data_IF_527914945394
#
_entry.id   IF_527914945394
#
_cell.length_a   1.000
_cell.length_b   1.000
_cell.length_c   1.000
_cell.angle_alpha   90.00
_cell.angle_beta   90.00
_cell.angle_gamma   90.00
#
_symmetry.space_group_name_H-M   'P 1'
#
loop_
_entity.id
_entity.type
_entity.pdbx_description
1 polymer ?
#
# COMPACT_ATOMS: atom_id res chain seq x y z
N UNK A 1 -3.58 -9.77 -2.85
CA UNK A 1 -5.21 -9.35 -1.90
C UNK A 1 -5.46 -8.30 -2.54
N UNK A 2 -7.02 -7.86 -2.10
CA UNK A 2 -7.53 -7.65 -3.06
C UNK A 2 -8.95 -6.52 -1.93
N UNK A 3 -8.97 -5.18 -2.09
CA UNK A 3 -9.46 -4.25 -1.27
C UNK A 3 -10.67 -4.08 -1.82
N UNK A 4 -11.50 -4.63 -1.24
CA UNK A 4 -13.12 -3.66 -1.31
C UNK A 4 -13.41 -2.15 -0.87
N UNK A 5 -13.16 -1.35 -1.55
CA UNK A 5 -12.92 0.36 -1.65
C UNK A 5 -14.44 0.61 -1.51
N UNK A 6 -15.76 -0.49 -1.68
CA UNK A 6 -16.97 0.11 -1.36
C UNK A 6 -17.08 0.02 0.23
N UNK A 7 -16.33 -0.80 0.83
CA UNK A 7 -16.75 -0.80 2.34
C UNK A 7 -15.99 0.31 3.43
N UNK A 8 -15.24 0.54 2.52
CA UNK A 8 -14.22 1.98 3.29
C UNK A 8 -14.77 3.37 3.31
N UNK A 9 -15.39 3.54 4.34
CA UNK A 9 -15.84 5.22 4.04
C UNK A 9 -14.66 6.16 3.63
N UNK A 10 -15.44 7.52 3.05
CA UNK A 10 -14.47 8.36 2.46
C UNK A 10 -13.48 8.92 3.78
N UNK A 11 -13.36 8.80 4.91
CA UNK A 11 -12.39 9.30 5.77
C UNK A 11 -11.69 8.49 6.03
N UNK A 12 -12.08 6.80 6.53
CA UNK A 12 -11.47 6.05 6.14
C UNK A 12 -10.13 5.25 4.94
N UNK A 13 -10.89 5.57 3.92
CA UNK A 13 -9.75 5.98 2.79
C UNK A 13 -8.41 6.91 2.83
N UNK A 14 -9.21 8.25 3.24
CA UNK A 14 -7.82 9.43 3.68
C UNK A 14 -7.01 8.83 5.28
N UNK A 15 -7.36 8.55 5.96
CA UNK A 15 -6.81 7.41 7.31
C UNK A 15 -5.73 6.51 6.72
N UNK A 16 -6.03 5.90 6.02
CA UNK A 16 -5.06 5.02 5.36
C UNK A 16 -4.00 5.79 4.76
N UNK A 17 -4.29 6.51 3.66
CA UNK A 17 -3.42 6.65 3.12
C UNK A 17 -2.93 7.56 3.70
N UNK A 18 -3.39 8.46 4.61
CA UNK A 18 -2.25 9.44 6.02
C UNK A 18 -1.29 8.21 6.58
N UNK A 19 -1.73 7.03 6.86
CA UNK A 19 -0.80 6.06 7.58
C UNK A 19 0.06 5.77 6.66
N UNK A 20 0.08 5.14 5.37
CA UNK A 20 0.90 4.88 4.70
C UNK A 20 1.75 6.08 3.90
N UNK A 21 1.73 7.26 3.87
CA UNK A 21 2.85 8.10 4.05
C UNK A 21 3.27 8.74 4.78
N UNK A 22 2.65 8.52 5.80
CA UNK A 22 3.62 8.19 7.30
C UNK A 22 4.57 7.47 7.88
N UNK A 23 4.10 6.33 7.18
CA UNK A 23 5.28 4.89 6.60
C UNK A 23 6.04 4.88 5.98
N UNK A 24 5.99 5.99 5.18
CA UNK A 24 6.70 6.13 3.84
C UNK A 24 7.95 7.39 4.23
N UNK A 25 8.16 7.52 5.09
CA UNK A 25 9.60 8.67 6.02
C UNK A 25 8.68 10.22 5.73
N UNK A 26 8.26 10.36 5.22
CA UNK A 26 7.51 11.52 5.31
C UNK A 26 7.72 12.53 6.67
N UNK A 27 7.94 13.73 6.52
CA UNK A 27 8.18 14.08 7.89
C UNK A 27 7.22 15.47 8.09
N UNK A 28 7.28 16.53 8.84
CA UNK A 28 6.09 17.16 9.02
C UNK A 28 5.13 17.18 8.80
N UNK A 29 3.92 16.12 8.58
CA UNK A 29 3.07 15.53 7.97
C UNK A 29 2.03 16.05 8.83
N UNK A 30 0.94 16.87 7.94
CA UNK A 30 0.36 17.40 8.64
C UNK A 30 -1.15 16.73 7.38
N UNK A 31 -2.71 16.53 8.27
CA UNK A 31 -3.51 16.30 7.87
C UNK A 31 -4.81 17.26 8.06
N UNK A 32 -5.18 17.87 6.66
CA UNK A 32 -6.23 18.77 6.73
C UNK A 32 -7.56 18.17 6.60
N UNK A 33 -8.19 16.76 6.43
CA UNK A 33 -9.35 16.26 6.31
C UNK A 33 -9.93 16.92 7.42
N UNK A 34 -11.77 16.94 7.13
CA UNK A 34 -12.94 17.22 7.69
C UNK A 34 -13.09 18.44 8.02
N UNK A 35 -12.19 19.42 8.19
CA UNK A 35 -12.00 20.86 8.86
C UNK A 35 -12.23 21.63 7.42
N UNK A 36 -13.77 21.61 6.77
CA UNK A 36 -13.84 22.11 5.52
C UNK A 36 -13.11 23.65 5.13
N UNK A 37 -12.19 23.08 4.35
CA UNK A 37 -11.87 24.25 3.26
C UNK A 37 -10.59 23.26 2.28
N UNK A 38 -10.42 22.71 1.78
CA UNK A 38 -9.91 21.69 0.89
C UNK A 38 -9.73 22.73 -0.54
N UNK A 39 -8.59 23.67 -0.58
CA UNK A 39 -7.88 24.31 -1.83
C UNK A 39 -7.11 23.19 -2.20
N UNK A 40 -7.75 21.70 -2.61
CA UNK A 40 -7.09 20.88 -3.00
C UNK A 40 -5.68 20.24 -2.05
N UNK A 41 -5.86 19.91 -0.80
CA UNK A 41 -4.70 19.33 -0.84
C UNK A 41 -5.45 18.44 0.41
N UNK A 42 -5.24 16.85 0.81
CA UNK A 42 -5.72 16.14 1.95
C UNK A 42 -4.46 16.12 3.09
N UNK A 43 -3.56 15.84 2.38
CA UNK A 43 -2.12 16.08 3.58
C UNK A 43 -1.31 17.11 2.77
N UNK A 44 0.04 17.53 4.11
CA UNK A 44 0.99 17.86 3.04
C UNK A 44 2.32 17.87 4.18
N UNK A 45 3.42 17.29 3.61
CA UNK A 45 4.37 16.70 3.96
C UNK A 45 5.81 16.96 3.50
N UNK A 46 6.76 17.00 4.23
CA UNK A 46 8.05 16.92 3.18
C UNK A 46 8.86 15.74 3.35
N UNK A 47 9.67 15.36 2.18
CA UNK A 47 10.38 14.32 2.20
C UNK A 47 12.02 15.35 1.86
N UNK A 48 12.85 14.51 2.89
CA UNK A 48 14.37 15.11 3.21
C UNK A 48 15.87 14.33 2.29
N UNK A 49 15.96 14.87 1.10
CA UNK A 49 16.94 14.51 0.37
C UNK A 49 18.30 14.39 1.02
N UNK A 50 19.46 13.88 1.15
CA UNK A 50 20.88 14.03 0.84
C UNK A 50 21.45 13.85 -0.65
N UNK A 51 21.51 15.22 -1.40
CA UNK A 51 22.00 14.52 -2.79
C UNK A 51 23.78 14.77 -2.36
N UNK A 52 24.26 15.42 -1.62
CA UNK A 52 25.81 15.48 -1.58
C UNK A 52 26.07 15.80 0.09
N UNK A 53 26.67 15.14 0.66
CA UNK A 53 27.37 15.13 2.04
C UNK A 53 27.56 16.42 2.52
N UNK A 54 26.11 16.55 3.53
CA UNK A 54 25.64 17.99 4.13
C UNK A 54 24.69 18.55 3.77
N UNK A 55 24.70 18.29 2.33
CA UNK A 55 23.49 19.17 1.84
C UNK A 55 22.05 18.56 2.17
N UNK A 56 21.11 19.01 3.14
CA UNK A 56 19.73 18.79 2.79
C UNK A 56 18.94 19.76 2.00
N UNK A 57 18.47 18.54 1.23
CA UNK A 57 17.06 19.23 0.23
C UNK A 57 15.99 18.89 0.79
N UNK A 58 15.04 19.96 0.86
CA UNK A 58 13.43 19.30 1.35
C UNK A 58 12.46 19.86 -0.01
N UNK A 59 12.31 18.50 -0.08
CA UNK A 59 10.60 18.58 -0.84
C UNK A 59 9.70 19.01 -0.86
N UNK A 60 8.97 19.75 -0.69
CA UNK A 60 7.60 19.85 -0.31
C UNK A 60 6.56 19.13 -1.05
N UNK A 61 5.87 18.53 -0.44
CA UNK A 61 4.50 17.48 -0.87
C UNK A 61 3.31 17.86 -0.53
N UNK A 62 2.75 18.24 -1.78
CA UNK A 62 1.27 18.08 -1.47
C UNK A 62 0.23 16.60 -2.13
N UNK A 63 -0.33 16.28 -1.09
CA UNK A 63 -1.32 14.80 -1.42
C UNK A 63 -2.33 14.73 -1.58
N UNK A 64 -3.21 14.20 -2.44
CA UNK A 64 -4.77 14.40 -2.73
C UNK A 64 -4.78 12.61 -2.97
N UNK A 65 -5.69 12.16 -2.07
CA UNK A 65 -6.38 10.82 -1.99
C UNK A 65 -7.88 11.00 -2.31
N UNK A 66 -8.31 10.38 -3.09
CA UNK A 66 -9.12 10.77 -3.81
C UNK A 66 -10.21 8.96 -4.28
N UNK A 67 -11.11 8.37 -3.33
CA UNK A 67 -11.60 7.48 -3.46
C UNK A 67 -12.82 7.44 -4.56
N UNK A 68 -12.37 6.33 -5.31
CA UNK A 68 -13.38 6.71 -6.91
C UNK A 68 -13.31 5.05 -7.18
N UNK A 69 -15.05 5.05 -6.64
CA UNK A 69 -15.67 3.61 -6.73
C UNK A 69 -16.15 2.99 -8.01
N UNK A 70 -16.91 3.31 -8.77
CA UNK A 70 -18.01 3.44 -9.76
C UNK A 70 -16.92 3.58 -11.29
N UNK A 71 -16.27 4.51 -11.55
CA UNK A 71 -16.01 5.16 -12.20
C UNK A 71 -14.46 5.90 -11.85
N UNK A 72 -13.43 5.65 -12.81
CA UNK A 72 -11.84 6.19 -12.72
C UNK A 72 -12.32 7.48 -13.30
N UNK A 73 -11.23 8.65 -12.67
CA UNK A 73 -11.10 9.78 -12.61
C UNK A 73 -10.94 10.16 -14.12
N UNK A 74 -11.56 11.24 -14.76
CA UNK A 74 -11.35 11.89 -15.91
C UNK A 74 -10.09 12.61 -16.07
N UNK A 75 -9.29 13.47 -17.17
CA UNK A 75 -8.48 13.95 -17.00
C UNK A 75 -9.21 15.63 -16.51
N UNK A 76 -10.47 16.16 -16.82
CA UNK A 76 -10.13 17.02 -15.86
C UNK A 76 -10.62 16.93 -14.24
N UNK A 77 -10.86 15.59 -14.28
CA UNK A 77 -10.40 15.36 -12.45
C UNK A 77 -9.47 15.60 -12.04
N UNK A 78 -8.47 15.09 -12.69
CA UNK A 78 -7.48 14.93 -12.31
C UNK A 78 -6.55 16.43 -12.92
N UNK A 79 -6.95 17.01 -13.54
CA UNK A 79 -6.41 18.68 -13.95
C UNK A 79 -6.74 19.56 -12.73
N UNK A 80 -8.52 19.35 -12.31
CA UNK A 80 -8.52 20.17 -11.39
C UNK A 80 -7.78 19.61 -9.97
N UNK A 81 -7.73 18.70 -9.65
CA UNK A 81 -6.63 18.01 -8.60
C UNK A 81 -5.51 18.73 -8.84
N UNK A 82 -4.61 18.83 -10.08
CA UNK A 82 -3.30 19.55 -9.90
C UNK A 82 -3.51 20.82 -9.61
N UNK A 83 -4.57 21.73 -9.94
CA UNK A 83 -5.06 23.17 -10.02
C UNK A 83 -4.97 23.71 -8.97
N UNK A 84 -5.42 22.93 -8.18
CA UNK A 84 -5.76 23.01 -6.49
C UNK A 84 -4.63 22.74 -5.84
N UNK A 85 -3.98 21.74 -5.84
CA UNK A 85 -3.16 21.73 -5.46
C UNK A 85 -1.21 22.26 -5.58
N UNK A 86 -1.16 22.87 -7.15
CA UNK A 86 -0.52 24.15 -7.08
C UNK A 86 -0.31 25.23 -7.00
N UNK A 87 -1.54 25.57 -6.18
CA UNK A 87 -1.80 27.04 -5.30
C UNK A 87 -0.84 26.98 -4.08
N UNK A 88 -0.32 26.09 -4.04
CA UNK A 88 0.39 25.62 -2.76
C UNK A 88 1.61 25.62 -2.82
N UNK A 89 2.27 25.83 -4.02
CA UNK A 89 3.76 25.60 -4.92
C UNK A 89 4.57 24.60 -4.42
N UNK A 90 4.08 23.15 -4.37
CA UNK A 90 4.55 22.29 -3.74
C UNK A 90 5.64 21.95 -4.84
N UNK A 91 7.17 20.84 -4.52
CA UNK A 91 8.15 20.54 -5.30
C UNK A 91 7.38 19.30 -6.25
N UNK A 92 6.28 18.34 -5.43
CA UNK A 92 6.03 17.08 -5.58
C UNK A 92 4.20 17.07 -4.99
N UNK A 93 3.72 16.71 -6.51
CA UNK A 93 2.23 16.40 -5.78
C UNK A 93 1.98 14.63 -6.10
N UNK A 94 1.58 13.84 -5.12
CA UNK A 94 1.29 12.75 -5.29
C UNK A 94 -0.62 12.91 -5.39
N UNK A 95 -1.07 12.59 -6.50
CA UNK A 95 -2.55 11.78 -6.46
C UNK A 95 -2.38 10.10 -6.24
N UNK A 96 -3.87 9.91 -4.81
CA UNK A 96 -3.58 8.16 -4.47
C UNK A 96 -4.86 7.98 -4.54
N UNK A 97 -5.19 7.12 -5.26
CA UNK A 97 -6.56 6.55 -6.02
C UNK A 97 -6.74 5.65 -5.37
N UNK A 98 -8.30 5.24 -5.40
CA UNK A 98 -8.78 3.78 -5.00
C UNK A 98 -9.00 3.16 -6.47
N UNK A 99 -8.59 3.64 -7.30
CA UNK A 99 -9.15 3.22 -9.11
C UNK A 99 -7.94 3.58 -9.71
N UNK A 100 -8.54 2.36 -10.67
CA UNK A 100 -7.15 2.44 -12.20
C UNK A 100 -7.66 3.50 -13.64
N UNK A 101 -6.60 4.56 -13.48
CA UNK A 101 -6.79 5.15 -14.34
C UNK A 101 -6.84 4.75 -15.98
N UNK A 102 -7.90 5.20 -17.11
CA UNK A 102 -7.69 4.75 -18.61
C UNK A 102 -6.59 5.22 -19.31
N UNK A 103 -6.05 4.73 -20.13
CA UNK A 103 -4.58 4.91 -20.70
C UNK A 103 -4.74 6.18 -21.20
N UNK A 104 -5.82 7.12 -21.86
CA UNK A 104 -5.97 7.97 -22.24
C UNK A 104 -5.54 9.15 -21.04
N UNK A 105 -6.26 8.71 -20.34
CA UNK A 105 -5.43 9.79 -18.72
C UNK A 105 -4.71 9.69 -18.39
N UNK A 106 -3.81 8.50 -18.45
CA UNK A 106 -2.28 8.07 -18.34
C UNK A 106 -1.58 9.04 -19.24
N UNK A 107 -1.66 8.65 -20.43
CA UNK A 107 -0.65 9.55 -21.40
C UNK A 107 -1.42 10.92 -21.55
N UNK A 108 -2.59 11.42 -21.23
CA UNK A 108 -2.15 12.90 -20.63
C UNK A 108 -1.76 13.50 -19.44
N UNK A 109 -1.63 12.65 -19.06
CA UNK A 109 -0.56 13.18 -17.03
C UNK A 109 1.18 13.11 -17.59
N UNK A 110 0.91 11.75 -18.63
CA UNK A 110 2.22 12.00 -19.16
C UNK A 110 2.97 13.46 -20.13
N UNK A 111 1.88 13.84 -20.86
CA UNK A 111 2.05 15.25 -21.31
C UNK A 111 2.12 16.27 -20.14
N UNK A 112 1.54 16.28 -19.46
CA UNK A 112 0.79 17.00 -18.52
C UNK A 112 2.63 17.37 -17.06
N UNK A 113 2.85 16.47 -16.87
CA UNK A 113 4.02 16.56 -16.37
C UNK A 113 5.64 17.19 -17.09
N UNK A 114 5.73 17.57 -18.49
CA UNK A 114 6.24 18.31 -18.98
C UNK A 114 6.16 19.88 -18.94
N UNK A 115 4.48 19.93 -18.76
CA UNK A 115 4.03 21.52 -18.53
C UNK A 115 4.26 22.31 -17.19
N UNK A 116 4.40 21.34 -16.00
CA UNK A 116 4.33 21.35 -14.95
C UNK A 116 5.70 22.16 -14.31
N UNK A 117 5.92 23.22 -13.01
CA UNK A 117 6.94 23.03 -12.21
C UNK A 117 7.24 22.32 -11.60
N UNK A 118 6.63 21.19 -10.98
CA UNK A 118 6.50 20.01 -9.78
C UNK A 118 6.06 18.96 -10.58
N UNK A 119 6.42 17.78 -9.87
CA UNK A 119 6.73 16.57 -10.07
C UNK A 119 5.39 16.21 -9.92
N UNK A 120 4.49 15.45 -10.78
CA UNK A 120 3.42 14.45 -10.46
C UNK A 120 3.74 13.02 -9.95
N UNK A 121 3.08 12.62 -9.19
CA UNK A 121 3.19 11.30 -8.91
C UNK A 121 1.62 11.04 -9.37
N UNK A 122 1.64 9.26 -9.24
CA UNK A 122 -0.16 9.04 -9.32
C UNK A 122 -0.03 7.20 -8.37
N UNK A 123 -0.84 7.39 -7.60
CA UNK A 123 -0.52 5.76 -7.15
C UNK A 123 -2.28 5.33 -7.76
N UNK A 124 -2.35 4.48 -8.25
CA UNK A 124 -3.77 3.80 -8.75
C UNK A 124 -3.71 2.97 -7.68
N UNK A 125 -5.24 2.10 -8.14
CA UNK A 125 -5.53 1.02 -6.95
C UNK A 125 -4.99 -0.24 -7.02
N UNK A 126 -3.70 -0.59 -7.73
CA UNK A 126 -2.61 -1.57 -7.48
C UNK A 126 -1.66 -0.97 -6.96
N UNK A 127 -0.90 -0.03 -7.15
CA UNK A 127 0.37 1.21 -6.12
C UNK A 127 -0.33 1.14 -4.68
N UNK A 128 -1.62 1.54 -4.22
CA UNK A 128 -2.64 1.55 -3.32
C UNK A 128 -2.18 0.27 -2.19
N UNK A 129 -2.72 -0.46 -2.93
CA UNK A 129 -2.19 -2.26 -2.88
C UNK A 129 -1.56 -2.62 -2.78
N UNK A 130 -0.23 -2.30 -2.72
CA UNK A 130 1.44 -2.79 -2.64
C UNK A 130 1.76 -2.17 -1.57
N UNK A 131 1.23 -0.92 -1.83
CA UNK A 131 2.17 -0.09 0.00
C UNK A 131 1.26 -0.62 1.05
N UNK A 132 -0.11 -1.07 1.17
CA UNK A 132 -0.41 -1.56 2.14
C UNK A 132 -0.35 -2.58 2.36
N UNK A 133 -0.10 -3.58 1.62
CA UNK A 133 0.42 -4.86 1.58
C UNK A 133 2.15 -4.68 2.65
N UNK A 134 3.23 -3.53 1.93
CA UNK A 134 4.49 -3.71 2.77
C UNK A 134 4.29 -3.13 4.10
N UNK A 135 3.35 -2.47 3.95
CA UNK A 135 2.67 -1.90 5.70
C UNK A 135 1.47 -2.69 6.43
N UNK A 136 1.65 -4.08 5.74
CA UNK A 136 0.33 -4.69 6.80
C UNK A 136 0.17 -4.78 7.84
N UNK A 137 1.20 -5.01 8.56
CA UNK A 137 0.57 -5.16 10.19
C UNK A 137 0.17 -3.60 10.73
N UNK A 138 1.01 -2.92 10.53
CA UNK A 138 0.54 -1.79 11.21
C UNK A 138 -1.03 -1.34 10.55
N UNK A 139 -1.50 -1.36 9.61
CA UNK A 139 -2.20 -1.07 8.77
C UNK A 139 -3.95 -1.95 9.73
N UNK A 140 -3.37 -3.41 9.38
CA UNK A 140 -4.46 -4.30 10.28
C UNK A 140 -4.92 -3.79 11.66
N UNK A 141 -3.70 -3.29 12.38
CA UNK A 141 -4.09 -3.05 13.87
C UNK A 141 -4.73 -1.62 13.95
N UNK A 142 -5.14 -0.97 12.89
CA UNK A 142 -5.48 0.67 13.05
C UNK A 142 -6.96 0.03 11.80
N UNK A 143 -7.26 -0.81 11.23
CA UNK A 143 -7.91 -1.18 10.27
C UNK A 143 -8.32 -2.81 10.14
N UNK A 144 -8.80 -3.27 11.09
CA UNK A 144 -8.45 -4.93 10.98
C UNK A 144 -9.54 -5.22 10.23
N UNK A 145 -10.35 -5.14 9.53
CA UNK A 145 -11.80 -5.48 8.53
C UNK A 145 -10.86 -4.95 7.58
N UNK A 146 -9.95 -3.86 6.75
CA UNK A 146 -9.45 -3.48 5.74
C UNK A 146 -9.33 -4.89 4.44
N UNK A 147 -8.44 -5.53 5.02
CA UNK A 147 -8.20 -6.73 4.36
C UNK A 147 -8.88 -8.33 4.36
N UNK A 148 -9.72 -8.54 3.32
CA UNK A 148 -10.05 -9.79 3.39
C UNK A 148 -9.12 -11.10 3.84
N UNK A 149 -9.18 -11.46 4.73
CA UNK A 149 -8.68 -12.65 5.01
C UNK A 149 -7.98 -13.73 3.87
N UNK A 150 -7.00 -13.48 2.35
CA UNK A 150 -7.12 -14.41 2.04
C UNK A 150 -6.92 -15.53 3.01
N UNK A 151 -7.12 -17.05 1.63
CA UNK A 151 -6.55 -18.37 2.80
C UNK A 151 -4.86 -18.31 2.38
N UNK A 152 -4.51 -19.22 3.67
CA UNK A 152 -2.68 -19.00 3.64
C UNK A 152 -2.98 -20.38 2.58
N UNK A 153 -2.77 -20.16 1.64
CA UNK A 153 -2.37 -21.68 1.04
C UNK A 153 -1.27 -22.01 0.52
N UNK A 154 -0.72 -23.17 0.92
CA UNK A 154 0.48 -24.07 1.36
C UNK A 154 0.73 -24.52 -0.21
N UNK A 155 1.91 -24.55 -1.12
CA UNK A 155 2.33 -25.13 -2.48
C UNK A 155 3.87 -25.99 -1.67
N UNK A 156 4.13 -26.80 -2.82
CA UNK A 156 4.90 -27.76 -2.76
C UNK A 156 5.95 -27.67 -3.80
N UNK A 157 7.17 -27.78 -3.08
CA UNK A 157 8.47 -28.40 -4.42
C UNK A 157 8.80 -29.71 -3.85
N UNK A 158 8.82 -30.51 -4.96
CA UNK A 158 9.02 -32.13 -4.25
C UNK A 158 10.37 -32.29 -4.73
N UNK A 159 11.20 -32.97 -4.21
CA UNK A 159 12.29 -33.80 -4.36
C UNK A 159 12.20 -35.20 -3.50
N UNK A 160 12.28 -36.68 -3.90
CA UNK A 160 11.87 -37.89 -3.57
C UNK A 160 11.73 -38.08 -2.35
N UNK A 161 12.00 -37.50 -0.79
CA UNK A 161 12.03 -37.49 0.11
C UNK A 161 11.90 -36.23 1.30
N UNK A 162 11.10 -35.18 0.22
CA UNK A 162 11.29 -34.05 1.37
C UNK A 162 10.01 -33.27 0.53
N UNK A 163 9.29 -32.73 1.12
CA UNK A 163 8.10 -31.91 1.16
C UNK A 163 8.40 -30.40 1.35
N UNK A 164 8.57 -29.06 1.50
CA UNK A 164 8.82 -28.05 1.21
C UNK A 164 7.38 -27.18 1.21
N UNK A 165 6.84 -26.67 2.55
CA UNK A 165 5.54 -25.77 2.46
C UNK A 165 6.05 -24.05 2.27
N UNK A 166 5.75 -23.51 2.27
CA UNK A 166 5.91 -21.94 1.28
C UNK A 166 4.44 -21.54 1.86
N UNK A 167 5.05 -20.20 2.69
CA UNK A 167 3.71 -19.23 3.12
C UNK A 167 3.68 -18.28 1.70
N UNK A 168 2.66 -17.51 1.22
CA UNK A 168 2.42 -16.28 0.32
C UNK A 168 2.93 -15.26 1.45
N UNK A 169 2.69 -14.67 2.14
CA UNK A 169 2.63 -14.07 3.82
C UNK A 169 4.26 -13.81 3.64
N UNK A 170 4.98 -14.80 3.99
CA UNK A 170 6.63 -14.41 4.61
C UNK A 170 7.33 -14.95 3.51
N UNK A 171 7.92 -13.67 2.45
CA UNK A 171 9.45 -14.28 1.45
C UNK A 171 10.73 -14.92 2.68
N UNK A 172 10.97 -16.06 2.17
CA UNK A 172 12.19 -17.05 2.76
C UNK A 172 11.54 -17.71 4.31
N UNK A 173 10.28 -17.91 4.89
CA UNK A 173 9.60 -19.12 5.54
C UNK A 173 8.87 -20.20 4.65
N UNK A 174 9.65 -20.99 5.33
CA UNK A 174 8.93 -22.47 4.69
C UNK A 174 9.17 -23.30 5.92
N UNK A 175 7.43 -24.17 6.37
CA UNK A 175 7.74 -26.01 6.79
C UNK A 175 8.58 -26.50 5.92
N UNK A 176 9.66 -27.45 6.20
CA UNK A 176 10.37 -28.75 5.67
C UNK A 176 9.89 -29.56 6.58
N UNK A 177 9.00 -30.82 5.37
CA UNK A 177 8.60 -32.20 5.75
C UNK A 177 9.59 -33.16 5.87
N UNK A 178 10.06 -34.00 6.40
CA UNK A 178 11.38 -34.94 6.59
C UNK A 178 11.00 -36.20 6.40
N UNK A 179 11.22 -37.24 5.42
CA UNK A 179 10.91 -38.39 6.07
C UNK A 179 9.25 -38.64 5.62
N UNK A 180 8.60 -37.88 5.04
CA UNK A 180 7.08 -38.80 4.59
C UNK A 180 7.44 -39.51 3.29
N UNK A 181 6.25 -40.59 3.24
CA UNK A 181 6.07 -41.36 2.16
C UNK A 181 5.21 -41.12 1.37
N UNK A 182 4.35 -40.11 1.90
CA UNK A 182 3.68 -38.66 0.76
C UNK A 182 3.10 -38.04 0.98
N UNK A 183 3.02 -36.98 0.04
CA UNK A 183 2.44 -35.64 0.42
C UNK A 183 0.89 -35.64 1.24
N UNK A 184 0.30 -36.35 1.40
CA UNK A 184 -0.89 -36.24 2.42
C UNK A 184 -0.54 -36.47 3.79
N UNK A 185 0.51 -37.50 3.55
CA UNK A 185 1.43 -37.63 5.00
C UNK A 185 1.92 -36.13 5.95
N UNK A 186 2.88 -36.01 4.41
CA UNK A 186 3.27 -34.30 5.02
C UNK A 186 2.38 -33.45 5.06
N UNK A 187 1.50 -33.21 4.32
CA UNK A 187 0.41 -32.39 4.67
C UNK A 187 0.10 -32.48 6.42
N UNK A 188 -0.45 -33.89 6.61
CA UNK A 188 -1.09 -34.07 7.89
C UNK A 188 0.01 -33.43 9.25
N UNK A 189 1.30 -33.69 9.17
CA UNK A 189 2.25 -33.64 9.96
C UNK A 189 1.97 -32.07 10.39
N UNK A 190 2.22 -31.71 8.86
CA UNK A 190 2.26 -29.99 8.98
C UNK A 190 0.87 -29.05 9.77
N UNK A 191 0.01 -30.27 9.80
CA UNK A 191 -1.63 -29.30 9.96
C UNK A 191 -1.28 -29.42 11.48
N UNK A 192 -0.64 -31.28 12.46
CA UNK A 192 -0.81 -31.22 13.55
C UNK A 192 0.23 -30.34 14.15
N UNK A 193 1.47 -29.96 13.52
CA UNK A 193 2.65 -28.81 13.90
C UNK A 193 1.99 -27.57 13.93
N UNK A 194 1.23 -26.96 13.17
CA UNK A 194 0.46 -26.02 13.11
C UNK A 194 -0.70 -25.81 14.27
N UNK A 195 -1.19 -26.95 14.29
CA UNK A 195 -2.15 -27.17 15.75
C UNK A 195 -1.01 -27.09 17.21
N UNK A 196 -0.15 -28.17 17.17
CA UNK A 196 0.37 -28.36 17.94
C UNK A 196 1.04 -26.56 18.67
N UNK A 197 1.48 -25.42 17.76
CA UNK A 197 2.11 -24.33 17.89
C UNK A 197 0.91 -23.37 17.97
N UNK A 198 -0.21 -23.50 17.96
CA UNK A 198 -1.96 -22.56 18.25
C UNK A 198 -2.17 -22.75 19.62
N UNK A 199 -1.95 -24.20 19.90
CA UNK A 199 -2.01 -24.46 21.37
C UNK A 199 -1.53 -24.21 22.27
N UNK A 200 0.41 -24.22 22.29
CA UNK A 200 0.95 -24.04 23.16
C UNK A 200 1.62 -22.22 23.26
N UNK A 201 2.14 -21.89 24.36
CA UNK A 201 2.75 -20.60 24.36
C UNK A 201 4.15 -20.71 23.81
N UNK A 202 4.57 -20.38 22.63
CA UNK A 202 5.81 -20.01 22.13
C UNK A 202 6.94 -19.58 23.02
N UNK A 203 7.95 -19.93 23.27
CA UNK A 203 9.14 -19.32 23.99
C UNK A 203 10.61 -19.04 23.67
N UNK A 204 10.98 -17.66 22.93
CA UNK A 204 12.38 -17.31 22.68
C UNK A 204 13.21 -17.30 23.45
N UNK A 205 14.08 -17.61 22.98
CA UNK A 205 15.90 -17.51 24.12
C UNK A 205 16.77 -16.71 23.07
#
# INVERSE_FOLDING_TARGET
MKINWNEISPEDFERICFKIIEENDFKNLKWFGKSGGDKGRDLVGDKFEEPLPGVIKSNKWVIQCKRYITKPPSKIDINNILVDAEEHNPTDVLIILSNTLSANTKDWIEQKRKETKYYIHVWEELDLEREINRHRRKIEELFPNLIEKNNVEFYEISDFSKHYFGCNEFEEVEIRVLNSESKEEALKQVKEFIDFLKNNEIIWN
#
